data_IF_103870271264
#
_entry.id   IF_103870271264
#
_cell.length_a   1.000
_cell.length_b   1.000
_cell.length_c   1.000
_cell.angle_alpha   90.00
_cell.angle_beta   90.00
_cell.angle_gamma   90.00
#
_symmetry.space_group_name_H-M   'P 1'
#
loop_
_entity.id
_entity.type
_entity.pdbx_description
1 polymer ?
#
# COMPACT_ATOMS: atom_id res chain seq x y z
N UNK A 1 18.74 4.82 -2.35
CA UNK A 1 17.36 5.75 -1.81
C UNK A 1 16.69 5.43 -3.36
N UNK A 2 14.90 5.26 -2.86
CA UNK A 2 13.96 5.78 -4.05
C UNK A 2 13.64 7.53 -3.98
N UNK A 3 13.93 7.98 -4.81
CA UNK A 3 13.68 9.02 -5.15
C UNK A 3 12.08 9.18 -5.91
N UNK A 4 11.00 9.76 -4.99
CA UNK A 4 9.94 10.18 -5.71
C UNK A 4 10.09 11.37 -6.79
N UNK A 5 10.72 12.28 -6.64
CA UNK A 5 10.45 13.70 -7.85
C UNK A 5 11.01 12.69 -9.27
N UNK A 6 12.22 11.45 -9.10
CA UNK A 6 12.27 11.15 -10.53
C UNK A 6 11.77 9.86 -10.65
N UNK A 7 10.96 9.26 -9.69
CA UNK A 7 10.58 7.67 -9.82
C UNK A 7 11.54 6.90 -10.10
N UNK A 8 12.60 6.51 -9.54
CA UNK A 8 13.63 5.50 -9.75
C UNK A 8 14.66 5.63 -8.20
N UNK A 9 14.90 3.93 -8.20
CA UNK A 9 15.55 3.70 -6.90
C UNK A 9 17.09 4.27 -7.50
N UNK A 10 17.65 4.94 -6.70
CA UNK A 10 19.11 5.26 -6.80
C UNK A 10 20.21 4.48 -6.04
N UNK A 11 21.24 3.95 -6.67
CA UNK A 11 22.55 3.03 -5.79
C UNK A 11 23.72 4.21 -6.33
N UNK A 12 23.95 4.29 -5.38
CA UNK A 12 25.50 5.09 -5.97
C UNK A 12 26.93 4.40 -4.49
N UNK A 13 27.82 4.26 -5.85
CA UNK A 13 28.85 3.51 -5.07
C UNK A 13 30.22 3.70 -5.48
N UNK A 14 31.03 4.22 -4.38
CA UNK A 14 32.88 4.57 -4.64
C UNK A 14 33.62 3.99 -3.64
N UNK A 15 34.69 4.08 -4.32
CA UNK A 15 35.69 3.37 -3.64
C UNK A 15 37.02 4.87 -2.78
N UNK A 16 37.56 4.37 -1.59
CA UNK A 16 38.75 5.19 -1.25
C UNK A 16 39.56 5.59 -1.49
N UNK A 17 39.97 4.46 -3.11
CA UNK A 17 40.78 5.07 -4.17
C UNK A 17 40.71 5.23 -5.29
N UNK A 18 41.43 5.75 -6.26
CA UNK A 18 41.09 5.71 -7.67
C UNK A 18 40.90 4.37 -8.28
N UNK A 19 40.17 4.28 -9.18
CA UNK A 19 40.51 2.84 -10.07
C UNK A 19 40.02 1.39 -9.09
N UNK A 20 39.13 1.66 -7.89
CA UNK A 20 39.36 0.50 -7.19
C UNK A 20 38.15 -0.02 -7.38
N UNK A 21 36.71 0.15 -7.77
CA UNK A 21 35.61 -0.04 -7.96
C UNK A 21 35.79 -0.78 -8.78
N UNK A 22 35.32 -2.41 -8.68
CA UNK A 22 34.86 -3.24 -9.84
C UNK A 22 34.00 -4.20 -9.14
N UNK A 23 33.29 -4.69 -9.90
CA UNK A 23 31.82 -5.36 -9.33
C UNK A 23 31.39 -6.11 -10.76
N UNK A 24 30.50 -7.08 -10.29
CA UNK A 24 29.54 -7.70 -11.77
C UNK A 24 28.25 -7.47 -11.26
N UNK A 25 27.38 -6.66 -11.97
CA UNK A 25 25.80 -6.65 -11.57
C UNK A 25 24.95 -7.31 -12.61
N UNK A 26 24.14 -7.90 -12.12
CA UNK A 26 22.62 -8.49 -13.35
C UNK A 26 21.19 -7.94 -12.33
N UNK A 27 20.61 -7.96 -13.41
CA UNK A 27 18.90 -8.34 -12.89
C UNK A 27 18.60 -9.99 -12.94
N UNK A 28 17.90 -10.22 -11.99
CA UNK A 28 17.24 -11.42 -11.63
C UNK A 28 15.68 -11.42 -11.15
N UNK A 29 14.63 -12.68 -11.22
CA UNK A 29 13.50 -12.45 -10.91
C UNK A 29 12.95 -14.11 -10.61
N UNK A 30 12.24 -14.47 -9.50
CA UNK A 30 11.81 -15.54 -9.86
C UNK A 30 10.89 -15.85 -10.27
N UNK A 31 10.20 -15.04 -11.56
CA UNK A 31 8.99 -15.18 -12.23
C UNK A 31 9.48 -15.95 -13.54
N UNK A 32 8.70 -15.89 -14.66
CA UNK A 32 9.39 -16.75 -15.77
C UNK A 32 9.79 -15.19 -16.59
N UNK A 33 10.89 -15.15 -17.27
CA UNK A 33 11.84 -13.79 -18.01
C UNK A 33 10.94 -14.39 -18.90
N UNK A 34 10.86 -13.12 -19.87
CA UNK A 34 10.66 -12.88 -21.37
C UNK A 34 11.81 -11.87 -21.88
N UNK A 35 12.64 -11.38 -21.74
CA UNK A 35 14.04 -11.05 -22.46
C UNK A 35 14.99 -10.39 -20.48
N UNK A 36 16.35 -10.62 -20.77
CA UNK A 36 17.03 -10.16 -19.86
C UNK A 36 18.59 -9.63 -20.71
N UNK A 37 18.67 -8.90 -21.15
CA UNK A 37 19.32 -7.78 -21.88
C UNK A 37 20.77 -7.08 -20.57
N UNK A 38 21.98 -7.15 -21.24
CA UNK A 38 22.87 -6.33 -21.25
C UNK A 38 23.81 -5.41 -21.76
N UNK A 39 23.88 -4.07 -21.55
CA UNK A 39 24.99 -3.36 -22.87
C UNK A 39 25.46 -2.76 -21.33
N UNK A 40 26.24 -1.70 -22.14
CA UNK A 40 28.07 -1.23 -21.71
C UNK A 40 27.28 0.11 -20.67
N UNK A 41 25.49 0.66 -21.18
CA UNK A 41 25.01 1.66 -20.37
C UNK A 41 23.84 0.79 -19.56
N UNK A 42 23.56 -0.47 -19.88
CA UNK A 42 22.14 -0.44 -19.09
C UNK A 42 22.05 -1.68 -18.84
N UNK A 43 21.06 -2.59 -17.53
CA UNK A 43 20.63 -3.46 -17.69
C UNK A 43 18.62 -3.67 -17.90
N UNK A 44 18.32 -4.25 -18.62
CA UNK A 44 17.00 -4.39 -18.57
C UNK A 44 16.43 -5.88 -18.48
N UNK A 45 15.65 -6.12 -18.21
CA UNK A 45 14.94 -7.45 -17.55
C UNK A 45 13.13 -7.17 -17.84
N UNK A 46 12.55 -7.93 -18.76
CA UNK A 46 11.26 -8.30 -19.25
C UNK A 46 10.41 -9.16 -18.51
N UNK A 47 9.70 -9.43 -18.29
CA UNK A 47 9.15 -10.85 -17.34
C UNK A 47 7.44 -10.52 -17.03
N UNK A 48 6.95 -11.71 -16.52
CA UNK A 48 5.71 -11.78 -16.56
C UNK A 48 5.27 -11.72 -14.81
N UNK A 49 4.14 -11.32 -14.36
CA UNK A 49 3.87 -11.75 -13.01
C UNK A 49 3.74 -13.51 -13.06
N UNK A 50 3.42 -14.39 -12.57
CA UNK A 50 3.58 -15.55 -12.64
C UNK A 50 3.61 -16.30 -11.50
N UNK A 51 2.58 -16.66 -10.16
CA UNK A 51 2.32 -18.17 -9.94
C UNK A 51 0.70 -17.88 -10.33
N UNK A 52 -0.09 -18.69 -11.11
CA UNK A 52 -1.16 -19.12 -11.14
C UNK A 52 -1.82 -19.62 -10.03
N UNK A 53 -2.12 -18.53 -8.94
CA UNK A 53 -2.95 -18.67 -7.44
C UNK A 53 -4.66 -19.19 -7.80
N UNK A 54 -4.68 -20.04 -6.94
CA UNK A 54 -5.80 -20.86 -7.29
C UNK A 54 -6.74 -20.72 -8.65
N UNK A 55 -5.99 -20.93 -9.32
CA UNK A 55 -6.23 -21.62 -11.11
C UNK A 55 -6.06 -20.10 -11.92
N UNK A 56 -5.67 -18.93 -11.43
CA UNK A 56 -6.20 -17.49 -12.14
C UNK A 56 -4.59 -17.41 -12.71
N UNK A 57 -4.58 -17.15 -14.18
CA UNK A 57 -3.42 -17.06 -14.65
C UNK A 57 -3.14 -15.41 -14.12
N UNK A 58 -1.70 -15.10 -14.14
CA UNK A 58 -0.46 -14.06 -14.11
C UNK A 58 -1.35 -13.07 -15.49
N UNK A 59 -1.84 -11.91 -15.42
CA UNK A 59 -2.20 -11.24 -16.54
C UNK A 59 -1.34 -9.81 -16.70
N UNK A 60 -0.28 -9.53 -15.81
CA UNK A 60 0.85 -8.66 -15.58
C UNK A 60 2.26 -8.99 -16.63
N UNK A 61 2.67 -7.84 -17.22
CA UNK A 61 4.23 -7.86 -17.87
C UNK A 61 4.45 -6.71 -17.12
N UNK A 62 6.06 -6.97 -16.65
CA UNK A 62 6.99 -5.69 -15.95
C UNK A 62 8.33 -5.93 -16.35
N UNK A 63 8.62 -4.31 -16.66
CA UNK A 63 10.06 -4.20 -16.91
C UNK A 63 10.61 -3.41 -16.15
N UNK A 64 11.95 -4.04 -15.39
CA UNK A 64 13.08 -3.18 -14.83
C UNK A 64 14.29 -3.38 -15.70
N UNK A 65 14.32 -1.73 -15.50
CA UNK A 65 15.25 -1.11 -16.38
C UNK A 65 16.64 -0.36 -15.44
N UNK A 66 17.70 -0.36 -15.49
CA UNK A 66 19.11 -0.01 -14.42
C UNK A 66 20.00 0.73 -15.88
N UNK A 67 20.27 2.25 -15.85
CA UNK A 67 21.54 2.95 -16.33
C UNK A 67 22.38 3.00 -15.53
N UNK A 68 23.42 2.56 -16.03
CA UNK A 68 24.91 2.15 -15.18
C UNK A 68 25.44 3.82 -15.76
N UNK A 69 26.08 4.96 -14.88
CA UNK A 69 26.62 6.13 -14.94
C UNK A 69 27.96 5.61 -13.97
N UNK A 70 29.09 5.79 -15.27
CA UNK A 70 30.52 5.58 -14.58
C UNK A 70 31.05 7.48 -14.28
N UNK A 71 32.13 7.11 -13.47
CA UNK A 71 33.20 7.59 -13.63
C UNK A 71 34.31 7.14 -13.21
N UNK A 72 35.32 6.85 -14.27
CA UNK A 72 36.61 6.05 -14.35
C UNK A 72 36.15 4.94 -14.94
N UNK A 73 37.30 3.62 -15.09
CA UNK A 73 37.48 2.55 -15.14
C UNK A 73 36.53 1.87 -17.26
N UNK A 74 36.12 1.04 -16.66
CA UNK A 74 35.48 0.33 -17.84
C UNK A 74 33.95 -0.81 -17.86
N UNK A 75 32.91 -0.51 -18.66
CA UNK A 75 32.03 -1.62 -18.57
C UNK A 75 32.52 -2.84 -19.66
N UNK A 76 31.90 -4.18 -19.34
CA UNK A 76 32.46 -4.93 -20.59
C UNK A 76 30.86 -5.82 -19.90
N UNK A 77 30.42 -6.61 -21.23
CA UNK A 77 29.25 -7.08 -20.94
C UNK A 77 29.41 -8.75 -21.21
N UNK A 78 28.59 -9.95 -20.50
CA UNK A 78 28.63 -11.26 -20.69
C UNK A 78 27.00 -11.59 -20.03
N UNK A 79 26.30 -12.04 -21.33
CA UNK A 79 25.30 -12.99 -21.18
C UNK A 79 24.50 -11.24 -20.58
N UNK A 80 23.64 -11.56 -19.90
CA UNK A 80 22.72 -10.79 -19.12
C UNK A 80 23.42 -9.99 -17.64
N UNK A 81 24.89 -10.12 -17.93
CA UNK A 81 25.56 -9.16 -16.69
C UNK A 81 26.35 -8.43 -17.73
N UNK A 82 26.79 -7.17 -16.16
CA UNK A 82 28.08 -6.38 -16.92
C UNK A 82 29.05 -6.13 -15.47
N UNK A 83 30.24 -6.19 -16.12
CA UNK A 83 31.37 -6.62 -15.50
C UNK A 83 31.85 -4.95 -15.85
N UNK A 84 31.89 -4.02 -14.45
CA UNK A 84 32.35 -2.98 -13.92
C UNK A 84 34.23 -3.25 -13.32
N UNK A 85 34.87 -2.80 -14.07
CA UNK A 85 36.30 -2.58 -13.80
C UNK A 85 36.80 -1.52 -13.46
N UNK A 86 37.90 -1.38 -12.35
CA UNK A 86 38.69 -0.20 -12.17
C UNK A 86 38.03 1.37 -12.14
N UNK A 87 36.78 1.42 -11.89
CA UNK A 87 35.93 2.69 -11.62
C UNK A 87 36.98 3.22 -10.26
N UNK A 88 35.83 4.43 -10.39
CA UNK A 88 36.33 5.77 -9.28
C UNK A 88 34.83 5.56 -8.18
N UNK A 89 33.91 6.04 -9.18
CA UNK A 89 32.20 5.39 -8.80
C UNK A 89 31.80 5.09 -9.74
N UNK A 90 30.39 4.41 -9.53
CA UNK A 90 29.34 4.20 -10.27
C UNK A 90 28.06 4.46 -9.51
N UNK A 91 27.26 5.08 -10.59
CA UNK A 91 25.71 4.95 -10.15
C UNK A 91 24.76 4.19 -11.01
N UNK A 92 24.06 3.44 -10.22
CA UNK A 92 22.86 2.97 -10.71
C UNK A 92 21.83 3.59 -10.65
N UNK A 93 20.78 3.43 -11.84
CA UNK A 93 19.48 4.64 -11.77
C UNK A 93 18.61 3.27 -12.04
N UNK A 94 17.92 2.47 -11.05
CA UNK A 94 17.08 1.80 -11.21
C UNK A 94 15.34 2.24 -11.14
N UNK A 95 14.78 1.62 -12.87
CA UNK A 95 13.24 1.94 -12.58
C UNK A 95 12.32 0.76 -12.69
N UNK A 96 11.23 0.81 -11.83
CA UNK A 96 10.69 -0.56 -12.63
C UNK A 96 9.26 0.28 -13.10
N UNK A 97 8.16 -0.85 -13.78
CA UNK A 97 6.83 -0.46 -14.16
C UNK A 97 6.03 -1.71 -14.81
N UNK A 98 4.80 -2.03 -14.97
CA UNK A 98 3.92 -2.80 -14.69
C UNK A 98 3.35 -2.41 -16.18
N UNK A 99 2.36 -3.50 -16.78
CA UNK A 99 1.69 -3.35 -17.66
C UNK A 99 -0.15 -2.69 -16.74
N UNK A 100 0.33 -2.69 -15.84
CA UNK A 100 -1.38 -2.65 -14.67
C UNK A 100 -1.43 -0.54 -14.72
N UNK A 101 -2.66 -0.36 -14.96
CA UNK A 101 -3.46 0.56 -15.80
C UNK A 101 -4.46 1.13 -14.27
N UNK A 102 -5.20 -0.03 -13.85
CA UNK A 102 -6.15 0.49 -12.84
C UNK A 102 -6.93 -1.40 -12.91
N UNK A 103 -7.26 -1.82 -11.98
CA UNK A 103 -8.32 -2.81 -11.20
C UNK A 103 -9.04 -3.69 -12.70
N UNK A 104 -9.40 -3.12 -13.76
CA UNK A 104 -10.04 -3.60 -14.72
C UNK A 104 -9.62 -3.59 -16.04
N UNK A 105 -7.68 -3.41 -16.13
CA UNK A 105 -7.05 -2.51 -17.27
C UNK A 105 -5.66 -2.98 -16.77
N UNK A 106 -5.30 -3.94 -17.91
CA UNK A 106 -4.01 -4.67 -17.89
C UNK A 106 -3.41 -4.16 -18.65
N UNK A 107 -3.86 -3.29 -20.29
CA UNK A 107 -3.07 -2.92 -21.35
C UNK A 107 -1.71 -1.84 -21.37
N UNK A 108 -1.20 -1.80 -19.95
CA UNK A 108 -0.42 -1.03 -20.22
C UNK A 108 0.79 -0.96 -20.66
N UNK A 109 1.50 -0.44 -21.30
CA UNK A 109 2.58 -0.75 -21.62
C UNK A 109 4.07 -0.20 -20.60
N UNK A 110 4.75 -1.13 -20.06
CA UNK A 110 5.60 -1.29 -18.89
C UNK A 110 7.21 -0.26 -19.87
N UNK A 111 7.36 -0.83 -20.87
CA UNK A 111 8.43 0.36 -21.64
C UNK A 111 8.38 1.38 -21.67
N UNK A 112 7.36 1.85 -22.02
CA UNK A 112 6.52 3.35 -22.59
C UNK A 112 6.59 3.74 -21.39
N UNK A 113 6.15 3.37 -20.44
CA UNK A 113 6.12 4.29 -18.94
C UNK A 113 7.48 4.46 -18.45
N UNK A 114 8.51 3.63 -18.77
CA UNK A 114 9.81 3.60 -18.22
C UNK A 114 10.56 4.72 -18.97
N UNK A 115 10.25 4.60 -20.57
CA UNK A 115 11.10 5.63 -21.12
C UNK A 115 10.56 6.92 -21.12
N UNK A 116 9.38 7.56 -20.70
CA UNK A 116 8.91 8.76 -19.61
C UNK A 116 9.20 9.17 -18.44
N UNK A 117 10.04 7.87 -17.68
CA UNK A 117 10.44 8.12 -16.47
C UNK A 117 12.01 8.44 -16.71
N UNK A 118 12.62 7.35 -17.46
CA UNK A 118 14.07 7.79 -18.14
C UNK A 118 14.51 8.91 -18.88
N UNK A 119 13.03 9.49 -19.75
CA UNK A 119 13.60 10.45 -20.12
C UNK A 119 13.41 12.36 -19.27
N UNK A 120 12.51 11.59 -18.19
CA UNK A 120 12.79 13.03 -17.04
C UNK A 120 14.22 13.41 -16.52
N UNK A 121 15.00 12.04 -16.60
CA UNK A 121 16.52 12.07 -16.13
C UNK A 121 17.60 13.09 -16.72
N UNK A 122 17.86 13.96 -16.13
CA UNK A 122 18.67 14.91 -17.00
C UNK A 122 19.69 13.70 -17.56
N UNK A 123 20.62 14.30 -18.69
CA UNK A 123 21.58 13.75 -19.67
C UNK A 123 22.79 14.32 -18.65
N UNK A 124 23.06 15.03 -18.39
CA UNK A 124 24.22 15.59 -17.30
C UNK A 124 23.69 14.79 -15.62
N UNK A 125 23.92 13.84 -15.31
CA UNK A 125 23.27 13.17 -14.58
C UNK A 125 23.99 13.59 -13.28
N UNK A 126 24.08 14.16 -11.96
CA UNK A 126 24.63 14.84 -11.15
C UNK A 126 23.78 14.23 -10.08
N UNK A 127 24.88 13.25 -9.24
CA UNK A 127 24.25 12.71 -7.88
C UNK A 127 23.82 13.54 -6.73
N UNK A 128 24.68 14.28 -6.53
CA UNK A 128 24.65 15.29 -5.29
C UNK A 128 22.94 16.35 -5.70
N UNK A 129 22.68 16.55 -6.99
CA UNK A 129 21.44 17.27 -7.05
C UNK A 129 20.25 16.56 -7.28
N UNK A 130 20.34 15.11 -7.50
CA UNK A 130 19.36 14.13 -7.18
C UNK A 130 19.09 13.72 -5.32
N UNK A 131 19.98 13.46 -4.75
CA UNK A 131 19.95 13.03 -3.53
C UNK A 131 19.40 14.48 -2.72
N UNK A 132 20.09 15.51 -3.15
CA UNK A 132 19.68 17.10 -2.72
C UNK A 132 17.69 17.29 -2.89
N UNK A 133 17.29 16.77 -4.09
CA UNK A 133 16.10 16.84 -4.68
C UNK A 133 15.40 15.81 -3.70
N UNK A 134 15.76 14.45 -3.53
CA UNK A 134 15.81 13.77 -2.74
C UNK A 134 15.07 13.80 -1.29
N UNK A 135 16.42 14.59 -0.43
CA UNK A 135 16.12 14.73 0.49
C UNK A 135 15.39 15.69 0.96
N UNK A 136 15.24 16.71 -0.08
CA UNK A 136 14.17 17.96 0.17
C UNK A 136 12.42 17.72 0.01
N UNK A 137 12.61 16.62 -0.98
CA UNK A 137 11.22 16.25 -1.19
C UNK A 137 11.14 15.29 0.05
N UNK A 138 11.45 14.06 0.72
CA UNK A 138 11.28 13.47 1.70
C UNK A 138 11.30 14.50 3.05
N UNK A 139 11.76 15.06 3.58
CA UNK A 139 11.98 16.02 4.65
C UNK A 139 10.74 17.02 4.58
N UNK A 140 9.78 17.51 3.10
CA UNK A 140 8.70 18.33 3.40
C UNK A 140 7.96 17.49 4.10
N UNK A 141 7.86 15.81 4.34
CA UNK A 141 6.89 15.17 4.97
C UNK A 141 7.23 14.87 6.47
N UNK A 142 8.33 14.45 6.39
CA UNK A 142 9.12 13.89 8.05
C UNK A 142 8.94 15.10 8.85
N UNK A 143 9.61 16.22 8.01
CA UNK A 143 10.00 17.37 9.32
C UNK A 143 8.45 17.93 10.18
N UNK A 144 7.68 17.39 9.06
CA UNK A 144 6.14 18.58 9.80
C UNK A 144 5.78 18.14 11.24
N UNK A 145 6.22 17.16 11.69
CA UNK A 145 5.87 16.22 13.10
C UNK A 145 7.18 15.73 13.60
N UNK A 146 7.86 16.40 15.17
CA UNK A 146 8.99 16.13 15.52
C UNK A 146 8.62 15.20 17.34
N UNK A 147 8.89 14.42 17.59
CA UNK A 147 9.01 13.80 19.11
C UNK A 147 10.31 14.08 19.69
N UNK A 148 10.52 14.26 21.28
CA UNK A 148 11.78 14.09 21.56
C UNK A 148 10.97 13.54 23.15
N UNK A 149 11.49 12.41 23.46
CA UNK A 149 11.62 12.29 24.82
C UNK A 149 12.37 11.53 25.88
N UNK A 150 13.34 12.02 25.22
CA UNK A 150 14.53 12.50 25.76
C UNK A 150 15.73 11.59 25.34
N UNK A 151 17.11 11.47 25.83
CA UNK A 151 18.08 10.61 25.44
C UNK A 151 19.00 9.98 26.50
N UNK A 152 19.48 8.70 26.38
CA UNK A 152 20.49 8.33 27.42
C UNK A 152 21.52 7.74 26.36
N UNK A 153 23.19 8.71 26.83
CA UNK A 153 24.23 8.78 25.86
C UNK A 153 24.50 7.11 25.50
N UNK A 154 24.25 6.71 26.61
CA UNK A 154 25.04 4.78 26.89
C UNK A 154 24.26 3.98 26.03
N UNK A 155 23.22 4.40 25.74
CA UNK A 155 22.15 3.41 25.15
C UNK A 155 21.83 3.87 23.69
N UNK A 156 21.86 4.84 23.11
CA UNK A 156 21.89 5.99 21.82
C UNK A 156 23.52 5.05 21.17
N UNK A 157 24.53 5.10 21.99
CA UNK A 157 25.34 4.31 21.00
C UNK A 157 24.95 2.97 20.60
N UNK A 158 24.36 2.13 20.83
CA UNK A 158 24.42 1.10 20.95
C UNK A 158 23.63 0.96 19.10
N UNK A 159 24.26 -0.76 18.39
CA UNK A 159 22.92 -0.73 17.27
C UNK A 159 21.59 -1.11 17.86
N UNK A 160 20.78 -0.88 16.83
CA UNK A 160 19.12 -0.61 17.45
C UNK A 160 18.70 -2.35 17.47
N UNK A 161 19.36 -3.43 16.89
CA UNK A 161 19.19 -4.70 17.35
C UNK A 161 19.48 -4.57 19.22
N UNK A 162 20.76 -4.56 19.28
CA UNK A 162 20.63 -4.70 20.56
C UNK A 162 20.08 -3.89 21.77
N UNK A 163 19.39 -2.52 21.21
CA UNK A 163 18.83 -1.62 22.14
C UNK A 163 17.36 -2.44 22.28
N UNK A 164 17.01 -2.90 21.16
CA UNK A 164 15.76 -3.79 21.04
C UNK A 164 15.72 -5.32 21.77
N UNK A 165 16.62 -5.71 21.96
CA UNK A 165 16.79 -7.24 22.65
C UNK A 165 16.90 -6.78 23.68
N UNK A 166 17.13 -5.55 24.45
CA UNK A 166 17.25 -5.92 25.94
C UNK A 166 15.98 -5.25 26.55
N UNK A 167 15.15 -5.19 25.62
CA UNK A 167 13.67 -5.70 26.42
C UNK A 167 12.91 -3.75 27.23
N UNK A 168 13.23 -2.77 27.08
CA UNK A 168 13.35 -1.81 27.80
C UNK A 168 13.69 -1.72 29.06
N UNK A 169 14.87 -2.12 29.51
CA UNK A 169 15.20 -2.19 30.81
C UNK A 169 16.57 -1.75 30.83
N UNK A 170 16.92 -0.65 31.57
CA UNK A 170 15.90 0.25 31.92
C UNK A 170 15.23 0.73 30.64
N UNK A 171 14.38 1.82 30.90
CA UNK A 171 13.57 2.46 29.58
C UNK A 171 14.61 2.95 28.67
N UNK A 172 14.54 2.58 27.33
CA UNK A 172 14.94 3.42 26.35
C UNK A 172 14.36 4.58 25.70
N UNK A 173 13.96 5.54 26.39
CA UNK A 173 12.89 6.44 25.43
C UNK A 173 13.51 7.24 23.54
N UNK A 174 14.98 6.72 24.33
CA UNK A 174 15.32 7.48 22.68
C UNK A 174 14.80 6.09 21.65
N UNK A 175 14.67 5.07 21.79
CA UNK A 175 13.75 3.91 21.14
C UNK A 175 12.81 3.90 20.93
N UNK A 176 11.70 4.58 22.07
CA UNK A 176 10.47 5.15 21.51
C UNK A 176 10.17 5.91 20.44
N UNK A 177 11.18 7.17 20.84
CA UNK A 177 11.33 8.30 19.52
C UNK A 177 11.62 7.31 18.01
N UNK A 178 12.45 6.43 18.30
CA UNK A 178 13.07 5.72 17.24
C UNK A 178 11.38 5.09 16.51
N UNK A 179 10.71 4.80 17.31
CA UNK A 179 9.73 3.17 16.72
C UNK A 179 8.78 4.24 16.32
N UNK A 180 8.20 5.44 16.61
CA UNK A 180 7.23 6.46 16.51
C UNK A 180 7.65 6.62 14.96
N UNK A 181 8.93 7.66 14.69
CA UNK A 181 8.62 7.83 13.77
C UNK A 181 9.91 6.94 12.72
N UNK A 182 9.70 5.79 13.19
CA UNK A 182 9.92 4.59 12.13
C UNK A 182 8.78 4.39 11.25
N UNK A 183 7.64 4.64 12.17
CA UNK A 183 6.09 4.18 11.34
C UNK A 183 5.72 5.16 10.42
N UNK A 184 6.10 6.14 10.81
CA UNK A 184 5.86 7.63 9.83
C UNK A 184 6.72 7.42 8.53
N UNK A 185 8.40 7.03 8.91
CA UNK A 185 9.52 6.90 7.75
C UNK A 185 8.47 5.68 6.61
N UNK A 186 7.48 4.76 7.16
CA UNK A 186 7.61 3.54 6.94
C UNK A 186 6.09 4.06 5.96
N UNK A 187 5.20 4.68 6.56
CA UNK A 187 4.06 5.25 5.63
C UNK A 187 4.15 6.30 4.62
N UNK A 188 5.03 7.13 4.91
CA UNK A 188 5.83 8.11 3.79
C UNK A 188 6.17 7.05 2.54
N UNK A 189 6.99 5.86 2.95
CA UNK A 189 8.02 5.27 1.66
C UNK A 189 7.13 3.92 1.49
N UNK A 190 6.03 3.97 1.70
CA UNK A 190 4.82 2.89 1.25
C UNK A 190 3.85 3.49 0.73
N UNK A 191 3.27 4.37 1.31
CA UNK A 191 2.32 5.31 0.38
C UNK A 191 2.13 6.66 0.04
N UNK A 192 3.31 6.90 -0.55
CA UNK A 192 3.50 8.24 -1.24
C UNK A 192 2.36 8.87 -2.19
N UNK A 193 1.90 10.50 -1.98
CA UNK A 193 1.40 10.86 -2.99
C UNK A 193 1.51 10.29 -4.29
N UNK A 194 0.35 9.87 -4.88
CA UNK A 194 0.28 9.30 -6.20
C UNK A 194 0.46 7.72 -6.33
N UNK A 195 0.86 7.18 -4.88
CA UNK A 195 1.25 5.97 -5.40
C UNK A 195 -0.38 5.48 -6.06
N UNK A 196 -0.18 4.24 -6.67
CA UNK A 196 -1.00 4.03 -7.38
C UNK A 196 -2.33 3.10 -6.32
N UNK A 197 -1.73 2.48 -5.43
CA UNK A 197 -2.44 1.19 -4.22
C UNK A 197 -1.68 1.86 -2.50
N UNK A 198 -2.52 1.84 -1.68
CA UNK A 198 -2.57 1.97 -0.48
C UNK A 198 -1.43 1.34 0.11
N UNK A 199 -0.82 1.23 1.73
CA UNK A 199 0.50 0.26 1.98
C UNK A 199 -0.59 -0.95 2.32
N UNK A 200 0.28 -2.26 1.96
CA UNK A 200 -0.43 -3.50 2.34
C UNK A 200 -0.24 -3.81 3.43
N UNK A 201 -0.50 -5.55 4.05
CA UNK A 201 -0.05 -5.94 5.14
C UNK A 201 1.31 -5.86 5.21
N UNK A 202 2.36 -5.80 4.42
CA UNK A 202 4.05 -5.38 4.68
C UNK A 202 3.84 -4.21 3.62
N UNK A 203 3.42 -2.99 3.55
CA UNK A 203 3.42 -1.88 3.19
C UNK A 203 3.69 -2.10 1.41
N UNK A 204 4.94 -2.06 1.07
CA UNK A 204 5.41 -2.63 -0.40
C UNK A 204 6.80 -3.38 -0.40
N UNK A 205 7.36 -3.99 0.69
CA UNK A 205 8.40 -4.78 0.96
C UNK A 205 7.86 -6.53 1.55
N UNK A 206 8.42 -6.69 -0.29
CA UNK A 206 8.07 -8.69 -0.47
C UNK A 206 9.05 -9.11 -0.72
N UNK A 207 9.65 -10.00 -0.17
CA UNK A 207 10.30 -11.29 -1.07
C UNK A 207 9.98 -12.28 -1.91
N UNK A 208 8.89 -12.35 -0.85
CA UNK A 208 8.42 -14.25 -1.26
C UNK A 208 7.25 -14.02 -2.20
N UNK A 209 7.23 -14.96 -3.41
CA UNK A 209 6.26 -14.97 -4.59
C UNK A 209 5.00 -15.91 -4.01
N UNK A 210 4.47 -15.79 -2.52
CA UNK A 210 3.48 -16.68 -2.16
C UNK A 210 3.32 -15.87 -0.24
N UNK A 211 3.02 -14.75 -0.61
CA UNK A 211 3.40 -13.88 0.90
C UNK A 211 2.16 -14.52 2.18
N UNK A 212 2.27 -14.08 3.19
CA UNK A 212 1.87 -14.61 4.69
C UNK A 212 0.65 -13.89 3.99
N UNK A 213 -0.76 -14.17 4.35
CA UNK A 213 -2.02 -13.40 3.95
C UNK A 213 -1.80 -12.94 2.38
N UNK A 214 -1.11 -12.95 1.16
CA UNK A 214 -0.99 -12.86 -0.42
C UNK A 214 -0.24 -11.46 0.42
N UNK A 215 -0.09 -10.67 1.03
CA UNK A 215 0.08 -9.51 1.58
C UNK A 215 -1.27 -8.61 1.06
N UNK A 216 -2.34 -9.07 1.09
CA UNK A 216 -3.30 -7.89 0.43
C UNK A 216 -4.04 -7.00 1.68
N UNK A 217 -4.76 -6.29 1.47
CA UNK A 217 -5.46 -5.45 1.96
C UNK A 217 -6.66 -5.87 2.63
N UNK A 218 -6.29 -6.36 4.06
CA UNK A 218 -7.23 -6.60 4.86
C UNK A 218 -8.07 -6.00 5.89
N UNK A 219 -9.25 -5.68 5.55
CA UNK A 219 -9.99 -4.48 6.00
C UNK A 219 -11.09 -4.52 7.01
N UNK A 220 -10.27 -5.83 8.14
CA UNK A 220 -11.22 -5.73 9.08
C UNK A 220 -10.34 -5.50 10.77
N UNK A 221 -9.00 -4.52 10.34
CA UNK A 221 -8.19 -3.68 11.65
C UNK A 221 -6.78 -3.26 10.77
N UNK A 222 -6.15 -4.47 9.69
CA UNK A 222 -4.78 -4.15 9.46
C UNK A 222 -5.10 -2.85 8.66
N UNK A 223 -5.38 -2.48 7.37
CA UNK A 223 -5.71 -1.79 6.42
C UNK A 223 -5.80 -0.48 6.85
N UNK A 224 -7.03 -0.48 8.19
CA UNK A 224 -7.03 0.75 8.88
C UNK A 224 -6.27 0.97 9.62
N UNK A 225 -5.59 0.31 10.24
CA UNK A 225 -4.38 0.54 11.25
C UNK A 225 -2.97 1.08 10.72
N UNK A 226 -2.50 0.83 9.38
CA UNK A 226 -1.65 1.42 8.26
C UNK A 226 -1.67 2.84 8.54
N UNK A 227 -2.96 3.18 8.57
CA UNK A 227 -3.21 4.31 8.65
C UNK A 227 -3.83 5.74 9.41
N UNK A 228 -3.78 4.92 10.83
CA UNK A 228 -4.61 5.62 11.78
C UNK A 228 -3.27 6.98 11.96
N UNK A 229 -2.14 6.77 12.24
CA UNK A 229 -0.98 7.51 12.55
C UNK A 229 -1.10 9.19 11.68
N UNK A 230 -1.97 8.87 10.19
CA UNK A 230 -1.55 9.93 8.99
C UNK A 230 -2.36 11.41 9.54
N UNK A 231 -3.26 11.22 10.23
CA UNK A 231 -3.92 12.27 10.39
C UNK A 231 -2.64 13.29 11.51
N UNK A 232 -2.86 12.64 13.03
CA UNK A 232 -2.51 13.00 13.98
C UNK A 232 -0.76 13.10 13.77
N UNK A 233 -0.11 12.60 12.75
CA UNK A 233 1.70 13.16 12.30
C UNK A 233 1.66 13.88 11.12
N UNK A 234 0.67 14.47 10.82
CA UNK A 234 0.85 15.24 9.55
C UNK A 234 0.86 14.14 8.01
N UNK A 235 0.45 13.79 8.02
CA UNK A 235 1.21 12.65 7.07
C UNK A 235 -0.21 12.39 6.27
N UNK A 236 -1.76 13.32 6.22
CA UNK A 236 -2.92 13.64 5.77
C UNK A 236 -3.00 13.36 4.20
N UNK A 237 -1.44 13.82 3.67
CA UNK A 237 -1.72 13.55 2.10
C UNK A 237 -1.41 12.12 1.42
N UNK A 238 -1.11 10.99 2.73
CA UNK A 238 -0.66 10.17 1.81
C UNK A 238 -2.42 9.33 2.22
N UNK A 239 -3.48 9.54 2.44
CA UNK A 239 -4.62 8.97 2.43
C UNK A 239 -5.18 8.90 0.99
N UNK A 240 -5.03 9.56 0.09
CA UNK A 240 -5.41 9.47 -1.24
C UNK A 240 -5.27 8.00 -1.68
N UNK A 241 -4.59 7.47 -1.42
CA UNK A 241 -4.66 6.29 -2.23
C UNK A 241 -5.56 5.05 -1.71
N UNK A 242 -5.74 5.22 -0.37
CA UNK A 242 -7.17 4.83 0.43
C UNK A 242 -8.68 5.38 -0.41
N UNK A 243 -8.57 6.78 -0.36
CA UNK A 243 -9.80 7.10 -1.09
C UNK A 243 -9.61 6.64 -2.28
N UNK A 244 -9.14 6.62 -3.27
CA UNK A 244 -9.22 5.50 -4.49
C UNK A 244 -9.62 4.37 -5.08
N UNK A 245 -8.84 3.82 -3.83
CA UNK A 245 -9.28 1.95 -3.35
C UNK A 245 -10.60 2.24 -2.84
N UNK A 246 -11.19 2.48 -1.95
CA UNK A 246 -12.79 2.82 -1.31
C UNK A 246 -13.66 3.30 -2.89
N UNK A 247 -13.13 4.40 -3.68
CA UNK A 247 -14.09 4.67 -5.08
C UNK A 247 -14.16 3.51 -6.12
N UNK A 248 -12.84 3.04 -5.91
CA UNK A 248 -12.93 1.78 -6.95
C UNK A 248 -13.78 0.48 -6.33
N UNK A 249 -14.01 0.13 -5.09
CA UNK A 249 -14.65 -0.72 -4.32
C UNK A 249 -15.87 -0.40 -4.43
N UNK A 250 -16.45 0.86 -4.45
CA UNK A 250 -17.63 1.28 -4.36
C UNK A 250 -18.65 0.78 -5.80
N UNK A 251 -17.46 0.33 -6.75
CA UNK A 251 -18.07 0.40 -8.00
C UNK A 251 -18.28 -1.63 -8.32
N UNK A 252 -16.89 -2.17 -7.83
CA UNK A 252 -16.96 -3.84 -7.52
C UNK A 252 -17.98 -4.01 -6.73
N UNK A 253 -17.99 -3.21 -5.62
CA UNK A 253 -19.04 -4.31 -4.37
C UNK A 253 -20.42 -3.81 -4.52
N UNK A 254 -20.88 -3.00 -5.57
CA UNK A 254 -22.14 -3.23 -5.78
C UNK A 254 -22.53 -4.36 -6.24
N UNK A 255 -21.71 -5.02 -7.47
CA UNK A 255 -21.76 -6.74 -8.34
C UNK A 255 -21.92 -7.42 -6.81
N UNK A 256 -21.56 -7.54 -6.10
CA UNK A 256 -21.05 -8.32 -4.91
C UNK A 256 -22.56 -8.04 -3.94
N UNK A 257 -23.22 -7.05 -3.66
CA UNK A 257 -24.09 -6.57 -2.73
C UNK A 257 -25.46 -6.98 -3.85
N UNK A 258 -25.20 -6.81 -4.77
CA UNK A 258 -26.60 -7.45 -5.87
C UNK A 258 -26.60 -8.11 -5.81
N UNK A 259 -25.69 -9.09 -6.00
CA UNK A 259 -25.72 -10.50 -6.23
C UNK A 259 -25.57 -11.43 -4.91
N UNK A 260 -24.89 -11.86 -4.16
CA UNK A 260 -25.37 -12.17 -2.68
C UNK A 260 -25.94 -11.55 -1.75
N UNK A 261 -26.46 -10.41 -1.81
CA UNK A 261 -26.80 -9.49 -0.44
C UNK A 261 -28.62 -9.02 -1.58
N UNK A 262 -28.81 -9.47 -2.29
CA UNK A 262 -30.08 -9.01 -3.08
C UNK A 262 -30.25 -7.52 -3.39
N UNK A 263 -29.84 -6.57 -2.57
CA UNK A 263 -29.71 -5.38 -2.89
C UNK A 263 -30.20 -5.19 -4.05
N UNK A 264 -30.80 -3.32 -4.12
CA UNK A 264 -31.60 -3.13 -5.17
C UNK A 264 -29.97 -2.40 -6.21
N UNK A 265 -30.69 -2.32 -7.71
CA UNK A 265 -29.71 -2.15 -8.26
C UNK A 265 -29.55 -0.20 -8.94
N UNK A 266 -31.13 0.02 -8.15
CA UNK A 266 -31.73 1.29 -8.72
C UNK A 266 -32.01 2.19 -7.29
N UNK A 267 -31.76 1.83 -6.28
CA UNK A 267 -32.31 2.28 -4.67
C UNK A 267 -30.51 3.60 -4.54
N UNK A 268 -30.80 5.29 -5.42
CA UNK A 268 -29.92 5.96 -5.50
C UNK A 268 -30.65 6.97 -3.82
N UNK A 269 -29.79 7.30 -3.17
CA UNK A 269 -29.69 8.48 -2.05
C UNK A 269 -30.01 9.68 -3.71
N UNK A 270 -30.64 10.76 -2.89
CA UNK A 270 -30.72 11.75 -3.89
C UNK A 270 -29.64 12.57 -4.33
N UNK A 271 -28.19 12.17 -3.78
CA UNK A 271 -26.58 12.11 -4.13
C UNK A 271 -26.08 11.16 -4.57
N UNK A 272 -26.06 9.51 -4.00
CA UNK A 272 -25.48 8.79 -3.56
C UNK A 272 -25.27 7.57 -4.51
N UNK A 273 -24.37 6.67 -4.36
CA UNK A 273 -24.17 5.62 -4.91
C UNK A 273 -25.27 4.33 -4.72
N UNK A 274 -25.24 3.32 -5.79
CA UNK A 274 -25.49 2.60 -5.03
C UNK A 274 -25.37 1.44 -3.99
N UNK A 275 -26.17 0.58 -3.13
CA UNK A 275 -25.62 -0.16 -2.42
C UNK A 275 -24.11 -1.11 -2.92
N UNK A 276 -23.05 -0.96 -1.87
CA UNK A 276 -22.27 -1.86 -2.30
C UNK A 276 -21.47 -1.79 -1.03
N UNK A 277 -20.84 -3.23 -1.18
CA UNK A 277 -20.44 -3.85 0.03
C UNK A 277 -18.49 -4.20 -0.50
N UNK A 278 -18.15 -4.49 1.11
CA UNK A 278 -16.64 -5.19 0.86
C UNK A 278 -16.99 -5.94 2.10
N UNK A 279 -16.07 -7.17 2.14
CA UNK A 279 -15.81 -8.19 3.18
C UNK A 279 -14.64 -7.69 3.74
N UNK A 280 -13.68 -8.80 4.82
CA UNK A 280 -12.82 -8.57 5.34
C UNK A 280 -11.20 -8.45 4.60
N UNK A 281 -11.38 -8.96 3.01
CA UNK A 281 -9.88 -8.82 2.53
C UNK A 281 -10.57 -8.30 0.78
N UNK A 282 -9.54 -7.37 0.40
CA UNK A 282 -9.58 -7.04 -1.16
C UNK A 282 -8.19 -7.19 -1.51
N UNK A 283 -7.99 -6.96 -2.90
CA UNK A 283 -6.26 -6.94 -3.25
C UNK A 283 -6.29 -6.04 -4.16
N UNK A 284 -5.44 -5.71 -4.95
CA UNK A 284 -5.03 -4.88 -6.24
C UNK A 284 -6.15 -5.14 -6.92
N UNK A 285 -7.02 -6.07 -7.57
CA UNK A 285 -8.05 -6.63 -8.40
C UNK A 285 -9.86 -5.92 -8.11
N UNK A 286 -9.51 -5.14 -6.60
CA UNK A 286 -10.60 -4.91 -5.92
C UNK A 286 -11.72 -6.10 -5.89
N UNK A 287 -11.06 -6.96 -5.21
CA UNK A 287 -12.02 -8.11 -4.92
C UNK A 287 -13.05 -7.68 -3.54
N UNK A 288 -14.27 -8.43 -3.94
CA UNK A 288 -15.22 -7.71 -2.56
C UNK A 288 -16.01 -8.90 -1.92
N UNK A 289 -15.71 -9.82 -3.27
CA UNK A 289 -16.80 -10.92 -2.07
C UNK A 289 -15.99 -11.74 -0.63
N UNK A 290 -16.47 -12.70 0.06
CA UNK A 290 -15.83 -12.86 1.13
C UNK A 290 -15.29 -14.44 0.77
N UNK A 291 -13.97 -14.34 1.82
CA UNK A 291 -12.92 -15.38 1.00
C UNK A 291 -12.45 -16.18 1.90
N UNK A 292 -11.70 -17.33 1.84
CA UNK A 292 -11.23 -17.74 2.78
C UNK A 292 -12.24 -19.12 3.96
N UNK A 293 -12.87 -18.41 4.11
CA UNK A 293 -13.92 -19.49 5.25
C UNK A 293 -15.24 -18.40 5.77
N UNK A 294 -16.46 -18.97 6.45
CA UNK A 294 -17.09 -18.33 7.32
C UNK A 294 -16.49 -17.64 8.78
N UNK A 295 -15.96 -18.25 9.21
CA UNK A 295 -15.31 -18.11 10.15
C UNK A 295 -14.58 -16.38 10.12
N UNK A 296 -13.77 -16.06 9.02
CA UNK A 296 -13.54 -14.50 8.84
C UNK A 296 -13.85 -13.84 7.68
N UNK A 297 -14.17 -14.48 6.90
CA UNK A 297 -14.92 -14.11 5.17
C UNK A 297 -16.00 -13.27 4.85
N UNK A 298 -17.10 -13.81 5.85
CA UNK A 298 -18.23 -13.36 6.17
C UNK A 298 -19.06 -12.05 6.84
N UNK A 299 -18.07 -10.93 6.85
CA UNK A 299 -17.77 -9.73 7.58
C UNK A 299 -17.95 -8.65 6.43
N UNK A 300 -18.81 -8.31 6.47
CA UNK A 300 -19.84 -7.57 5.14
C UNK A 300 -19.35 -5.67 5.73
N UNK A 301 -18.54 -5.54 6.65
CA UNK A 301 -18.31 -3.92 7.34
C UNK A 301 -17.13 -3.49 6.78
N UNK A 302 -15.94 -4.11 5.78
CA UNK A 302 -14.95 -3.72 5.88
C UNK A 302 -14.63 -1.91 4.40
N UNK A 303 -16.04 -2.13 4.00
CA UNK A 303 -16.15 -0.74 3.58
C UNK A 303 -16.17 0.32 4.18
N UNK A 304 -17.49 0.37 5.26
CA UNK A 304 -17.46 1.63 5.79
C UNK A 304 -16.54 1.18 7.37
N UNK A 305 -15.40 0.28 7.87
CA UNK A 305 -14.38 0.93 8.60
C UNK A 305 -13.36 1.59 7.97
N UNK A 306 -13.47 1.68 6.15
CA UNK A 306 -12.25 1.94 5.49
C UNK A 306 -12.40 3.23 5.46
N UNK A 307 -13.82 3.78 5.13
CA UNK A 307 -14.18 4.96 5.15
C UNK A 307 -14.48 6.26 6.36
N UNK A 308 -14.22 5.35 8.06
CA UNK A 308 -13.55 5.93 8.85
C UNK A 308 -12.75 6.79 8.57
N UNK A 309 -11.38 6.00 8.41
CA UNK A 309 -10.29 7.13 8.42
C UNK A 309 -10.78 8.22 7.44
N UNK A 310 -11.28 8.01 6.17
CA UNK A 310 -11.38 9.45 5.21
C UNK A 310 -12.94 10.45 6.08
N UNK A 311 -13.35 10.15 6.81
CA UNK A 311 -14.34 10.75 7.55
C UNK A 311 -13.24 11.40 8.35
N UNK A 312 -12.43 10.75 9.57
CA UNK A 312 -11.02 11.63 10.26
C UNK A 312 -10.77 12.11 9.68
N UNK A 313 -10.41 11.97 8.43
CA UNK A 313 -9.76 13.35 7.55
C UNK A 313 -10.66 14.49 7.62
N UNK A 314 -11.94 14.79 7.03
CA UNK A 314 -13.07 15.80 7.12
C UNK A 314 -13.04 16.39 8.61
N UNK A 315 -12.79 15.63 9.62
CA UNK A 315 -12.77 16.11 10.74
C UNK A 315 -11.97 16.74 11.36
N UNK A 316 -10.24 16.17 10.85
CA UNK A 316 -8.95 17.37 10.73
C UNK A 316 -9.07 18.35 10.03
N UNK A 317 -9.91 18.19 8.67
CA UNK A 317 -9.91 19.40 8.23
C UNK A 317 -11.57 20.08 7.21
N UNK A 318 -12.42 20.60 7.78
CA UNK A 318 -14.22 20.43 8.16
C UNK A 318 -14.31 21.25 6.99
N UNK A 319 -12.93 22.16 6.42
CA UNK A 319 -13.34 23.36 5.69
C UNK A 319 -13.45 22.95 4.06
N UNK A 320 -12.54 21.38 4.28
CA UNK A 320 -11.90 20.97 2.90
C UNK A 320 -13.44 20.31 2.27
N UNK A 321 -14.38 21.01 1.99
CA UNK A 321 -16.06 20.80 1.07
C UNK A 321 -15.85 19.85 -0.52
N UNK A 322 -14.64 20.15 -0.76
CA UNK A 322 -14.77 19.43 -1.82
C UNK A 322 -14.26 17.86 -2.01
N UNK A 323 -13.69 17.76 -1.16
CA UNK A 323 -13.03 16.51 -0.25
C UNK A 323 -14.63 15.91 0.71
N UNK A 324 -15.27 16.44 1.13
CA UNK A 324 -16.50 16.10 1.10
C UNK A 324 -17.24 15.69 0.70
N UNK A 325 -17.84 16.49 -0.70
CA UNK A 325 -18.34 16.46 -1.86
C UNK A 325 -18.02 14.54 -2.32
N UNK A 326 -16.49 14.48 -2.45
CA UNK A 326 -15.83 13.52 -2.29
C UNK A 326 -16.23 12.03 -2.22
N UNK A 327 -16.54 12.31 -0.49
CA UNK A 327 -16.39 11.20 0.04
C UNK A 327 -17.95 10.53 0.43
N UNK A 328 -18.59 11.62 0.68
CA UNK A 328 -20.21 11.44 0.94
C UNK A 328 -21.32 10.89 0.39
N UNK A 329 -20.72 10.62 -1.23
CA UNK A 329 -21.39 9.71 -1.97
C UNK A 329 -20.82 8.68 -1.35
N UNK A 330 -19.73 7.98 -1.27
CA UNK A 330 -19.53 6.75 -1.11
C UNK A 330 -20.01 6.07 0.68
N UNK A 331 -20.39 7.06 1.32
CA UNK A 331 -20.84 6.40 2.84
C UNK A 331 -22.11 6.52 2.58
N UNK A 332 -22.54 7.35 1.43
CA UNK A 332 -24.61 7.14 1.49
C UNK A 332 -24.57 5.64 0.83
N UNK A 333 -23.75 5.14 -0.29
CA UNK A 333 -24.03 3.56 -0.35
C UNK A 333 -23.63 3.10 0.15
N UNK A 334 -22.76 3.24 0.63
CA UNK A 334 -22.25 1.81 2.05
C UNK A 334 -23.34 1.73 3.20
N UNK A 335 -23.57 2.79 3.37
CA UNK A 335 -24.73 2.87 4.48
C UNK A 335 -25.94 2.64 3.82
N UNK A 336 -26.45 2.80 2.72
CA UNK A 336 -27.48 2.41 2.27
C UNK A 336 -27.95 0.46 2.15
N UNK A 337 -26.79 0.13 2.19
CA UNK A 337 -26.38 -1.45 2.09
C UNK A 337 -26.96 -1.84 3.47
N UNK A 338 -26.82 -1.26 4.06
CA UNK A 338 -27.35 -1.74 5.82
C UNK A 338 -28.74 -1.69 5.93
N UNK A 339 -29.32 -0.42 5.19
CA UNK A 339 -30.39 -0.25 5.02
C UNK A 339 -31.35 -1.13 4.53
N UNK A 340 -31.13 -2.00 3.07
CA UNK A 340 -31.64 -2.92 2.75
C UNK A 340 -31.05 -4.35 3.27
N UNK A 341 -30.33 -4.06 4.30
CA UNK A 341 -29.94 -5.96 4.75
C UNK A 341 -29.82 -6.17 6.20
N UNK A 342 -29.77 -5.14 6.74
CA UNK A 342 -30.74 -5.53 7.97
C UNK A 342 -31.95 -6.18 8.30
N UNK A 343 -32.12 -7.19 9.45
CA UNK A 343 -32.77 -7.96 9.65
C UNK A 343 -33.49 -7.50 10.71
N UNK A 344 -34.62 -7.90 11.10
CA UNK A 344 -35.38 -8.01 12.58
C UNK A 344 -34.71 -9.29 13.30
N UNK A 345 -34.47 -8.65 14.50
CA UNK A 345 -33.82 -9.79 15.47
C UNK A 345 -34.66 -10.82 16.12
N UNK A 346 -34.20 -12.18 16.34
CA UNK A 346 -35.53 -12.82 16.71
C UNK A 346 -35.95 -12.70 17.88
N UNK A 347 -35.17 -12.19 19.11
CA UNK A 347 -35.41 -12.41 20.40
C UNK A 347 -36.10 -10.68 20.92
N UNK A 348 -35.65 -9.67 19.79
CA UNK A 348 -36.37 -8.43 19.92
C UNK A 348 -36.85 -7.90 19.07
N UNK A 349 -38.12 -7.57 18.40
CA UNK A 349 -38.52 -7.04 17.14
C UNK A 349 -38.28 -5.77 16.70
N UNK A 350 -38.07 -5.03 17.97
CA UNK A 350 -37.71 -3.44 17.75
C UNK A 350 -36.49 -3.27 17.83
N UNK A 351 -35.70 -4.27 17.28
CA UNK A 351 -33.72 -4.05 16.90
C UNK A 351 -33.64 -4.64 15.31
N UNK A 352 -33.17 -4.09 14.96
CA UNK A 352 -32.61 -3.79 13.79
C UNK A 352 -31.04 -4.67 13.19
N UNK A 353 -30.30 -5.62 12.99
CA UNK A 353 -28.82 -6.63 13.36
C UNK A 353 -28.81 -6.76 11.73
N UNK A 354 -27.36 -7.08 11.56
CA UNK A 354 -26.58 -7.84 10.66
C UNK A 354 -26.79 -9.39 10.57
N UNK A 355 -27.23 -9.76 9.70
CA UNK A 355 -27.06 -11.38 9.71
C UNK A 355 -26.92 -11.93 8.59
N UNK A 356 -26.47 -12.67 7.93
CA UNK A 356 -24.98 -13.20 8.90
C UNK A 356 -23.97 -12.15 8.96
N UNK A 357 -23.73 -12.56 10.33
CA UNK A 357 -22.09 -11.45 10.40
C UNK A 357 -20.95 -12.45 11.20
N UNK A 358 -19.93 -11.52 11.80
CA UNK A 358 -19.43 -12.34 12.71
C UNK A 358 -18.49 -11.08 13.23
N UNK A 359 -18.15 -11.35 15.13
CA UNK A 359 -17.36 -10.23 15.58
C UNK A 359 -15.70 -11.26 15.10
N UNK A 360 -15.22 -10.77 14.16
CA UNK A 360 -13.55 -10.72 13.79
C UNK A 360 -12.99 -12.10 13.94
N UNK A 361 -12.81 -13.31 13.50
CA UNK A 361 -12.15 -14.18 13.60
C UNK A 361 -11.99 -15.07 15.34
N UNK A 362 -13.62 -14.73 16.03
CA UNK A 362 -14.11 -15.06 17.18
C UNK A 362 -14.65 -16.59 16.74
N UNK A 363 -14.73 -17.10 17.51
CA UNK A 363 -15.82 -18.16 17.55
C UNK A 363 -17.32 -17.72 18.17
N UNK A 364 -18.77 -17.75 18.17
CA UNK A 364 -19.93 -17.37 18.38
C UNK A 364 -20.42 -18.34 19.98
N UNK A 365 -21.48 -18.39 20.42
CA UNK A 365 -22.03 -19.78 21.44
C UNK A 365 -22.26 -21.10 20.04
N UNK A 366 -21.77 -21.93 20.78
CA UNK A 366 -22.01 -23.27 19.99
C UNK A 366 -20.83 -23.79 18.77
N UNK A 367 -20.00 -22.57 19.20
CA UNK A 367 -18.87 -22.74 18.14
C UNK A 367 -18.95 -22.10 16.23
N UNK A 368 -20.06 -21.52 16.75
CA UNK A 368 -20.55 -21.03 14.91
C UNK A 368 -19.45 -19.80 14.55
N UNK A 369 -19.82 -20.39 13.36
CA UNK A 369 -18.63 -19.01 12.64
C UNK A 369 -19.22 -17.66 12.83
N UNK A 370 -20.13 -17.50 12.48
CA UNK A 370 -21.14 -16.64 12.21
C UNK A 370 -22.21 -16.05 13.71
N UNK A 371 -22.65 -14.69 13.55
CA UNK A 371 -23.42 -14.54 14.68
C UNK A 371 -24.42 -13.37 14.03
N UNK A 372 -25.78 -13.23 14.95
CA UNK A 372 -26.69 -12.29 14.30
C UNK A 372 -26.00 -11.14 15.26
N UNK A 373 -26.00 -9.46 14.83
CA UNK A 373 -25.73 -8.33 15.45
C UNK A 373 -24.59 -8.36 16.80
N UNK A 374 -23.19 -8.80 15.77
CA UNK A 374 -21.80 -8.48 16.69
C UNK A 374 -21.97 -7.28 17.40
N UNK A 375 -21.54 -7.10 18.14
CA UNK A 375 -21.48 -5.74 18.77
C UNK A 375 -20.15 -4.42 17.77
N UNK A 376 -19.88 -5.39 17.37
CA UNK A 376 -18.36 -4.67 16.49
C UNK A 376 -19.61 -3.86 15.01
N UNK A 377 -20.32 -4.63 14.86
CA UNK A 377 -21.47 -4.58 13.75
C UNK A 377 -21.94 -3.53 13.56
N UNK A 378 -22.89 -3.24 15.46
CA UNK A 378 -23.32 -2.49 15.82
C UNK A 378 -22.87 -1.14 16.09
N UNK A 379 -21.57 -1.43 16.17
CA UNK A 379 -20.98 -0.03 16.79
C UNK A 379 -20.35 0.88 15.18
N UNK A 380 -19.62 -0.45 14.10
CA UNK A 380 -19.46 0.53 12.95
C UNK A 380 -20.91 1.10 12.27
N UNK A 381 -21.86 0.19 12.03
CA UNK A 381 -22.75 0.29 11.27
C UNK A 381 -23.56 1.85 12.00
N UNK A 382 -23.92 1.52 13.39
CA UNK A 382 -24.20 3.48 13.82
C UNK A 382 -23.19 4.36 13.66
N UNK A 383 -22.00 3.76 13.53
CA UNK A 383 -21.38 4.93 12.96
C UNK A 383 -21.51 5.69 11.83
N UNK A 384 -21.65 4.61 10.87
CA UNK A 384 -21.79 5.47 9.12
C UNK A 384 -23.15 6.05 9.01
N UNK A 385 -24.25 5.11 9.67
CA UNK A 385 -25.70 5.84 9.60
C UNK A 385 -26.23 6.99 10.53
N UNK A 386 -24.99 7.31 11.35
CA UNK A 386 -25.10 8.68 12.15
C UNK A 386 -24.35 9.92 10.77
N UNK A 387 -23.78 9.55 10.07
CA UNK A 387 -23.14 10.32 9.37
C UNK A 387 -23.23 10.44 7.62
N UNK A 388 -24.79 9.55 7.45
CA UNK A 388 -25.27 9.29 5.72
C UNK A 388 -26.45 10.57 5.39
#
# INVERSE_FOLDING_TARGET
FVSRPLNVTVVHLTASSKNALSFQANLSTPTPVISNTATTTSLVLNAHNTVAGNGIAGALTYQVRTRIILDGGSVTTSGSSVTISNANSVTLVLGIASSFQKYNDVSGNPSAKLDTVFNAIPSSFNYASVLSSHIGDYQSMFNRFSIDLGSNSSLSSLPTDQRVARGMNPVDTGLVSLFINFGRYLLISSGAPGSVHPANLQGIWQTDTTALWDSKFTVNINEEMNYWSAEVTSLQDLLEPITRLIEDISITGRRTAQIMWGTSSTSLTSNGLPPFVLHHNTDQWRATAPIDGAMYGYWPLGAVWELQALWEHYQFNPSDMDFAKRIYPLYQGASQFFLETLQTYVNNTNWLVTNPSLSPEKPHPGNASIAPGPTIDNSVCNSALSKS
#
